data_IF_642445814768
#
_entry.id   IF_642445814768
#
_cell.length_a   1.000
_cell.length_b   1.000
_cell.length_c   1.000
_cell.angle_alpha   90.00
_cell.angle_beta   90.00
_cell.angle_gamma   90.00
#
_symmetry.space_group_name_H-M   'P 1'
#
loop_
_entity.id
_entity.type
_entity.pdbx_description
1 polymer ?
#
# COMPACT_ATOMS: atom_id res chain seq x y z
N UNK A 1 -6.02 2.33 12.57
CA UNK A 1 -5.41 0.88 11.70
C UNK A 1 -4.71 1.25 10.58
N UNK A 2 -3.58 1.13 10.33
CA UNK A 2 -3.09 2.02 8.83
C UNK A 2 -2.83 0.70 8.18
N UNK A 3 -3.48 -0.43 7.88
CA UNK A 3 -3.39 -1.54 7.07
C UNK A 3 -4.88 -2.25 7.29
N UNK A 4 -5.81 -2.03 6.16
CA UNK A 4 -7.01 -2.96 6.29
C UNK A 4 -6.84 -4.18 5.78
N UNK A 5 -6.64 -4.83 6.86
CA UNK A 5 -6.93 -6.10 6.79
C UNK A 5 -7.49 -7.20 6.71
N UNK A 6 -9.16 -6.73 6.86
CA UNK A 6 -9.97 -7.50 6.30
C UNK A 6 -10.21 -7.27 4.69
N UNK A 7 -10.65 -8.12 4.47
CA UNK A 7 -10.55 -8.00 2.92
C UNK A 7 -11.82 -8.19 2.34
N UNK A 8 -13.21 -7.94 3.56
CA UNK A 8 -14.36 -7.49 2.76
C UNK A 8 -14.93 -5.91 3.09
N UNK A 9 -13.70 -5.55 4.30
CA UNK A 9 -13.69 -4.04 4.59
C UNK A 9 -12.79 -3.42 3.61
N UNK A 10 -12.04 -4.25 2.82
CA UNK A 10 -11.21 -3.67 1.00
C UNK A 10 -12.29 -3.53 0.15
N UNK A 11 -13.11 -4.56 -0.01
CA UNK A 11 -14.19 -4.60 -1.06
C UNK A 11 -15.11 -3.58 -0.94
N UNK A 12 -16.07 -3.53 0.30
CA UNK A 12 -16.62 -1.92 0.68
C UNK A 12 -16.20 -0.56 0.38
N UNK A 13 -14.88 -0.12 0.66
CA UNK A 13 -14.38 0.56 0.34
C UNK A 13 -14.22 0.87 -1.26
N UNK A 14 -13.46 -0.15 -2.16
CA UNK A 14 -13.66 -0.03 -3.40
C UNK A 14 -15.13 0.10 -4.00
N UNK A 15 -16.52 -0.43 -3.58
CA UNK A 15 -17.27 -0.19 -4.33
C UNK A 15 -18.05 1.12 -3.91
N UNK A 16 -17.56 1.78 -2.44
CA UNK A 16 -18.21 2.98 -2.44
C UNK A 16 -17.33 3.87 -3.15
N UNK A 17 -15.95 3.92 -3.30
CA UNK A 17 -15.34 4.88 -4.36
C UNK A 17 -15.91 4.09 -5.67
N UNK A 18 -16.16 3.53 -6.47
CA UNK A 18 -17.07 2.64 -7.82
C UNK A 18 -18.38 3.53 -7.63
N UNK A 19 -19.21 3.77 -6.71
CA UNK A 19 -20.37 4.50 -6.49
C UNK A 19 -20.43 5.96 -6.74
N UNK A 20 -18.91 6.41 -6.71
CA UNK A 20 -18.36 7.83 -7.16
C UNK A 20 -17.87 8.45 -8.48
N UNK A 21 -17.95 7.07 -9.18
CA UNK A 21 -17.24 6.78 -10.46
C UNK A 21 -15.79 7.70 -10.59
N UNK A 22 -15.22 7.65 -9.67
CA UNK A 22 -14.16 7.89 -9.47
C UNK A 22 -13.16 6.46 -9.32
N UNK A 23 -11.69 6.73 -9.50
CA UNK A 23 -10.90 5.25 -9.39
C UNK A 23 -10.17 5.69 -8.09
N UNK A 24 -9.31 4.36 -7.53
CA UNK A 24 -8.38 4.39 -6.16
C UNK A 24 -7.39 4.37 -7.44
N UNK A 25 -6.17 5.03 -7.10
CA UNK A 25 -4.45 5.09 -7.23
C UNK A 25 -4.14 3.92 -6.89
N UNK A 26 -3.33 2.89 -7.34
CA UNK A 26 -2.46 2.01 -7.01
C UNK A 26 -0.99 2.22 -7.44
N UNK A 27 -0.74 2.73 -5.83
CA UNK A 27 1.29 2.46 -6.14
C UNK A 27 1.89 1.32 -6.17
N UNK A 28 3.30 0.72 -6.82
CA UNK A 28 3.95 -0.10 -6.52
C UNK A 28 5.07 0.86 -5.66
N UNK A 29 5.66 0.35 -4.64
CA UNK A 29 6.60 0.63 -3.65
C UNK A 29 7.84 -0.53 -4.14
N UNK A 30 8.69 -0.07 -3.54
CA UNK A 30 10.31 -1.09 -3.54
C UNK A 30 11.71 -0.48 -2.55
N UNK A 31 10.86 -0.02 -1.79
CA UNK A 31 11.67 1.02 -0.59
C UNK A 31 11.38 1.55 0.35
N UNK A 32 11.82 2.04 1.07
CA UNK A 32 11.50 3.35 2.18
C UNK A 32 11.07 4.38 1.48
N UNK A 33 11.90 4.89 0.43
CA UNK A 33 11.82 6.27 -0.12
C UNK A 33 10.59 6.49 -0.41
N UNK A 34 10.10 5.36 -1.73
CA UNK A 34 8.87 4.96 -2.29
C UNK A 34 7.78 4.83 -1.56
N UNK A 35 7.51 4.36 -0.07
CA UNK A 35 6.83 4.36 0.68
C UNK A 35 6.11 5.65 0.93
N UNK A 36 7.22 6.60 1.72
CA UNK A 36 6.81 7.61 1.95
C UNK A 36 6.25 8.89 1.13
N UNK A 37 7.20 8.37 -0.10
CA UNK A 37 6.64 9.82 -1.30
C UNK A 37 5.06 9.04 -1.92
N UNK A 38 4.84 7.29 -1.62
CA UNK A 38 3.69 7.40 -1.93
C UNK A 38 3.02 8.39 -0.65
N UNK A 39 2.67 7.93 0.58
CA UNK A 39 2.21 8.51 1.43
C UNK A 39 1.94 10.39 1.60
N UNK A 40 3.00 10.86 0.91
CA UNK A 40 3.37 12.29 0.77
C UNK A 40 2.61 12.85 0.06
N UNK A 41 2.60 11.84 -1.28
CA UNK A 41 1.37 12.03 -2.81
C UNK A 41 0.08 12.66 -2.01
N UNK A 42 -0.35 11.20 -1.03
CA UNK A 42 -1.50 10.98 -1.24
C UNK A 42 -2.07 12.26 -0.14
N UNK A 43 -1.37 12.56 0.75
CA UNK A 43 -1.43 13.42 2.31
C UNK A 43 -1.88 14.90 1.34
N UNK A 44 -0.61 15.58 0.50
CA UNK A 44 -0.63 16.38 -0.54
C UNK A 44 -1.97 16.99 -1.25
N UNK A 45 -2.77 15.07 -1.66
CA UNK A 45 -3.76 15.53 -2.48
C UNK A 45 -4.83 15.50 -1.94
N UNK A 46 -5.36 14.88 -0.72
CA UNK A 46 -5.88 15.28 0.08
C UNK A 46 -6.42 16.74 0.81
N UNK A 47 -5.30 17.13 0.91
CA UNK A 47 -4.92 18.41 1.54
C UNK A 47 -5.49 19.41 -0.03
N UNK A 48 -4.90 19.62 -0.92
CA UNK A 48 -4.63 20.09 -1.83
C UNK A 48 -6.46 20.35 -2.41
N UNK A 49 -7.07 19.37 -2.12
CA UNK A 49 -8.77 18.55 -2.33
C UNK A 49 -10.00 18.98 -1.46
N UNK A 50 -9.35 19.71 -0.44
CA UNK A 50 -9.70 19.39 0.75
C UNK A 50 -10.92 18.11 1.24
N UNK A 51 -10.31 16.96 1.22
CA UNK A 51 -11.02 15.71 1.32
C UNK A 51 -11.04 15.69 2.92
N UNK A 52 -12.14 15.10 3.45
CA UNK A 52 -12.19 14.98 4.79
C UNK A 52 -12.22 13.59 5.03
N UNK A 53 -11.62 13.17 6.48
CA UNK A 53 -12.17 11.78 6.96
C UNK A 53 -11.10 11.39 6.22
N UNK A 54 -10.83 10.26 6.42
CA UNK A 54 -9.85 8.46 5.62
C UNK A 54 -10.01 9.02 3.58
N UNK A 55 -8.42 8.79 3.66
CA UNK A 55 -8.33 8.64 2.14
C UNK A 55 -7.64 7.44 1.85
N UNK A 56 -8.74 6.69 1.25
CA UNK A 56 -8.00 5.43 0.75
C UNK A 56 -7.12 5.08 0.00
N UNK A 57 -6.42 4.09 -0.23
CA UNK A 57 -5.03 4.08 -0.98
C UNK A 57 -4.90 2.34 -1.57
N UNK A 58 -3.94 2.48 -2.59
CA UNK A 58 -3.99 0.88 -2.87
C UNK A 58 -2.52 1.00 -2.87
N UNK A 59 -1.52 0.68 -2.01
CA UNK A 59 -0.05 0.01 -2.06
C UNK A 59 0.40 -1.37 -2.46
N UNK A 60 1.19 -1.33 -3.56
CA UNK A 60 1.33 -2.47 -4.19
C UNK A 60 2.89 -2.90 -3.90
N UNK A 61 2.88 -4.47 -4.72
CA UNK A 61 4.15 -4.74 -5.16
C UNK A 61 4.47 -5.47 -5.42
N UNK A 62 5.57 -6.23 -6.64
CA UNK A 62 5.81 -8.06 -7.12
C UNK A 62 6.21 -8.35 -5.46
N UNK A 63 6.40 -9.67 -5.36
CA UNK A 63 7.23 -10.29 -4.62
C UNK A 63 8.07 -11.32 -5.54
N UNK A 64 7.81 -12.96 -6.19
CA UNK A 64 9.13 -13.77 -7.04
C UNK A 64 8.64 -13.22 -8.09
N UNK A 65 7.55 -12.54 -9.30
CA UNK A 65 7.74 -12.46 -10.39
C UNK A 65 8.85 -11.68 -10.89
N UNK A 66 9.02 -13.24 -12.31
CA UNK A 66 10.86 -13.04 -12.79
C UNK A 66 10.97 -11.59 -13.86
N UNK A 67 10.32 -11.31 -14.14
CA UNK A 67 10.25 -9.81 -14.37
C UNK A 67 10.48 -8.98 -14.09
N UNK A 68 9.90 -8.34 -12.69
CA UNK A 68 10.01 -7.18 -11.76
C UNK A 68 9.39 -8.00 -10.39
N UNK A 69 10.84 -7.89 -9.09
CA UNK A 69 10.41 -8.67 -7.84
C UNK A 69 10.90 -7.24 -6.70
N UNK A 70 9.98 -6.09 -6.69
CA UNK A 70 10.28 -5.30 -5.97
C UNK A 70 10.35 -5.31 -4.61
N UNK A 71 9.53 -6.50 -4.04
CA UNK A 71 10.21 -6.93 -2.39
C UNK A 71 11.45 -6.79 -1.94
N UNK A 72 12.21 -7.63 -3.35
CA UNK A 72 13.68 -7.98 -2.68
C UNK A 72 14.14 -6.69 -3.03
N UNK A 73 14.11 -5.65 -3.46
CA UNK A 73 14.70 -4.45 -3.33
C UNK A 73 14.77 -3.74 -2.35
N UNK A 74 13.19 -4.11 -1.20
CA UNK A 74 12.91 -3.29 -0.10
C UNK A 74 13.41 -3.86 1.01
N UNK A 75 13.99 -4.24 1.11
CA UNK A 75 15.71 -4.53 2.19
C UNK A 75 16.44 -4.94 1.64
N UNK A 76 17.73 -4.61 2.21
CA UNK A 76 19.30 -4.82 1.68
C UNK A 76 19.58 -6.74 1.85
N UNK A 77 18.62 -7.38 2.11
CA UNK A 77 18.92 -8.93 1.85
C UNK A 77 18.37 -9.54 1.15
N UNK A 78 17.85 -8.85 -0.22
CA UNK A 78 17.69 -9.59 -1.19
C UNK A 78 16.42 -10.83 -1.28
N UNK A 79 15.83 -10.60 -0.41
CA UNK A 79 14.78 -11.79 0.14
C UNK A 79 13.27 -11.22 -0.27
N UNK A 80 12.58 -11.46 -0.87
CA UNK A 80 11.29 -11.02 -0.95
C UNK A 80 9.93 -11.02 0.10
N UNK A 81 10.70 -11.91 0.79
CA UNK A 81 9.86 -12.89 2.52
C UNK A 81 10.13 -11.16 3.47
N UNK A 82 11.44 -10.97 3.69
CA UNK A 82 12.02 -9.97 4.65
C UNK A 82 11.82 -8.63 4.13
N UNK A 83 11.56 -8.27 2.37
CA UNK A 83 10.86 -7.34 2.21
C UNK A 83 9.45 -7.16 1.80
N UNK A 84 8.81 -8.33 2.29
CA UNK A 84 7.35 -7.90 2.81
C UNK A 84 6.86 -7.59 4.48
N UNK A 85 7.79 -8.34 5.16
CA UNK A 85 8.10 -7.56 6.75
C UNK A 85 8.22 -6.29 6.75
N UNK A 86 9.17 -5.89 5.92
CA UNK A 86 10.17 -4.37 6.20
C UNK A 86 8.26 -3.34 5.45
N UNK A 87 8.36 -3.60 4.31
CA UNK A 87 7.33 -3.17 3.91
C UNK A 87 5.93 -2.67 4.71
N UNK A 88 5.09 -4.32 4.82
CA UNK A 88 4.13 -3.60 6.54
C UNK A 88 4.62 -2.87 7.14
N UNK A 89 5.80 -3.08 7.86
CA UNK A 89 5.99 -2.58 9.16
C UNK A 89 5.99 -1.16 8.93
N UNK A 90 6.56 -0.78 7.65
CA UNK A 90 7.01 0.49 7.20
C UNK A 90 5.76 1.30 7.54
N UNK A 91 5.02 0.52 6.49
CA UNK A 91 2.90 0.95 6.46
C UNK A 91 2.99 1.59 7.65
N UNK A 92 2.27 0.58 8.57
CA UNK A 92 2.24 0.32 10.11
C UNK A 92 2.27 1.39 10.83
N UNK A 93 3.77 1.72 10.25
CA UNK A 93 4.58 2.62 11.22
C UNK A 93 4.32 4.33 10.61
N UNK A 94 4.15 4.01 9.37
CA UNK A 94 4.00 5.95 8.98
C UNK A 94 2.13 6.17 8.84
N UNK A 95 1.54 4.97 9.38
CA UNK A 95 -0.07 5.41 9.07
C UNK A 95 -0.40 5.04 10.58
N UNK A 96 0.03 5.12 11.43
CA UNK A 96 -0.59 4.71 13.02
C UNK A 96 -1.00 5.94 13.39
N UNK A 97 -1.99 5.59 14.47
CA UNK A 97 -3.06 6.34 15.12
C UNK A 97 -2.52 8.05 16.02
N UNK A 98 -1.40 7.87 15.60
CA UNK A 98 -0.82 9.03 16.24
C UNK A 98 0.47 9.60 14.88
N UNK A 99 0.81 8.88 13.43
CA UNK A 99 1.21 9.33 12.39
C UNK A 99 0.96 10.48 11.69
N UNK A 100 1.54 10.83 11.12
CA UNK A 100 1.61 12.21 10.19
C UNK A 100 0.38 11.68 8.99
N UNK A 101 -0.17 10.50 8.92
CA UNK A 101 -0.99 9.50 7.84
C UNK A 101 -1.74 9.14 8.45
N UNK A 102 -2.16 9.34 9.88
CA UNK A 102 -3.35 8.42 10.37
C UNK A 102 -4.79 8.98 9.63
N UNK A 103 -4.70 9.46 8.45
CA UNK A 103 -5.92 9.79 7.80
C UNK A 103 -5.80 9.31 6.53
N UNK A 104 -4.85 8.39 6.23
CA UNK A 104 -4.63 7.35 4.66
C UNK A 104 -4.62 5.73 5.42
N UNK A 105 -5.56 5.59 4.28
CA UNK A 105 -6.72 3.90 4.87
C UNK A 105 -5.46 3.13 3.94
N UNK A 106 -4.55 2.26 4.13
CA UNK A 106 -3.59 1.57 3.22
C UNK A 106 -4.62 -0.01 2.58
N UNK A 107 -4.97 -0.03 1.88
CA UNK A 107 -5.69 -1.78 0.92
C UNK A 107 -3.62 -1.92 0.69
N UNK A 108 -3.37 -2.98 0.93
CA UNK A 108 -2.00 -3.95 0.40
C UNK A 108 -2.85 -4.72 -0.58
N UNK A 109 -1.62 -4.34 -2.25
CA UNK A 109 -2.24 -5.74 -3.16
C UNK A 109 -0.85 -5.92 -3.43
N UNK A 110 -0.83 -7.55 -3.45
CA UNK A 110 -0.06 -8.42 -4.39
C UNK A 110 -0.05 -8.09 -5.95
N UNK A 111 0.68 -7.53 -6.29
CA UNK A 111 0.55 -6.92 -7.94
C UNK A 111 0.78 -8.41 -9.04
N UNK A 112 1.45 -7.95 -9.71
CA UNK A 112 2.27 -9.63 -10.56
C UNK A 112 2.27 -10.88 -9.79
N UNK A 113 1.59 -11.64 -9.42
CA UNK A 113 2.07 -12.81 -8.70
C UNK A 113 2.66 -13.67 -9.53
N UNK A 114 3.32 -14.83 -8.96
CA UNK A 114 4.20 -16.23 -9.06
C UNK A 114 3.15 -17.21 -8.69
N UNK A 115 2.26 -18.03 -9.79
CA UNK A 115 1.44 -18.97 -8.75
C UNK A 115 2.53 -20.09 -8.30
N UNK A 116 2.09 -20.29 -7.10
CA UNK A 116 3.04 -21.30 -6.71
C UNK A 116 4.26 -20.88 -5.99
N UNK A 117 5.34 -19.72 -6.64
CA UNK A 117 5.77 -19.47 -6.41
C UNK A 117 6.06 -18.13 -4.86
N UNK A 118 4.87 -17.15 -4.82
CA UNK A 118 4.43 -16.71 -3.78
C UNK A 118 3.46 -17.05 -2.78
N UNK A 119 3.49 -18.43 -2.85
CA UNK A 119 2.47 -19.15 -2.06
C UNK A 119 3.17 -19.54 0.00
N UNK A 120 3.40 -18.08 0.26
CA UNK A 120 3.96 -18.00 1.62
C UNK A 120 3.70 -17.61 2.65
#
# INVERSE_FOLDING_TARGET
MPIIRNGEKAREIIDKVKKTGNSLPCFCTENIMTTEAIFMGAKKFKEGKNIKGQLPLIIAFTASYEQRQQLKNYSGLSDFKEGLLAVRDDIERIARDEGKFNDIDVIVHLDHAQPGGDDW
#
